data_IF_600717408265
#
_entry.id   IF_600717408265
#
_cell.length_a   1.000
_cell.length_b   1.000
_cell.length_c   1.000
_cell.angle_alpha   90.00
_cell.angle_beta   90.00
_cell.angle_gamma   90.00
#
_symmetry.space_group_name_H-M   'P 1'
#
loop_
_entity.id
_entity.type
_entity.pdbx_description
1 polymer ?
#
# COMPACT_ATOMS: atom_id res chain seq x y z
N UNK A 1 -2.44 18.08 -13.90
CA UNK A 1 -1.54 16.71 -13.40
C UNK A 1 -1.88 15.84 -14.12
N UNK A 2 -1.35 15.18 -14.64
CA UNK A 2 -0.89 13.85 -15.21
C UNK A 2 -0.95 12.98 -14.35
N UNK A 3 -1.87 11.56 -14.61
CA UNK A 3 -1.81 10.55 -13.52
C UNK A 3 -1.40 9.24 -14.60
N UNK A 4 -0.21 8.46 -14.66
CA UNK A 4 -0.51 7.15 -15.27
C UNK A 4 -0.49 5.94 -14.45
N UNK A 5 -0.94 4.72 -14.90
CA UNK A 5 -1.11 3.71 -14.33
C UNK A 5 -0.51 2.87 -14.55
N UNK A 6 0.18 1.96 -14.03
CA UNK A 6 1.33 0.83 -14.42
C UNK A 6 0.66 0.02 -12.99
N UNK A 7 1.48 -1.64 -13.74
CA UNK A 7 1.26 -2.64 -13.00
C UNK A 7 3.19 -3.00 -12.47
N UNK A 8 2.79 -3.00 -11.20
CA UNK A 8 4.25 -3.58 -10.63
C UNK A 8 4.12 -5.18 -10.37
N UNK A 9 5.16 -5.83 -10.58
CA UNK A 9 5.17 -7.57 -10.38
C UNK A 9 4.90 -7.62 -8.54
N UNK A 10 6.16 -7.20 -8.01
CA UNK A 10 6.42 -7.50 -6.34
C UNK A 10 6.60 -6.00 -5.40
N UNK A 11 5.34 -5.92 -4.76
CA UNK A 11 5.58 -4.58 -3.95
C UNK A 11 5.36 -5.20 -2.55
N UNK A 12 6.59 -4.02 -1.73
CA UNK A 12 7.06 -4.83 -0.73
C UNK A 12 6.93 -3.72 0.71
N UNK A 13 6.20 -3.74 2.16
CA UNK A 13 6.30 -2.98 2.86
C UNK A 13 5.98 -3.97 4.04
N UNK A 14 6.98 -3.42 4.85
CA UNK A 14 7.63 -3.83 6.40
C UNK A 14 7.57 -5.59 6.24
N UNK A 15 8.60 -6.33 5.16
CA UNK A 15 8.36 -7.65 5.21
C UNK A 15 6.80 -8.43 4.76
N UNK A 16 5.74 -7.83 4.39
CA UNK A 16 4.72 -7.83 3.55
C UNK A 16 4.84 -7.66 1.55
N UNK A 17 4.86 -8.68 1.39
CA UNK A 17 4.85 -8.56 -0.35
C UNK A 17 3.69 -8.58 -1.03
N UNK A 18 2.96 -7.76 -1.64
CA UNK A 18 2.08 -8.00 -2.85
C UNK A 18 2.21 -8.37 -4.33
N UNK A 19 2.06 -9.62 -4.89
CA UNK A 19 2.17 -9.48 -6.44
C UNK A 19 0.96 -8.52 -6.74
N UNK A 20 1.72 -8.15 -8.32
CA UNK A 20 0.63 -7.84 -9.61
C UNK A 20 -0.22 -6.68 -9.41
N UNK A 21 0.66 -5.95 -8.24
CA UNK A 21 -0.07 -4.49 -7.80
C UNK A 21 -0.51 -3.52 -9.32
N UNK A 22 -1.75 -2.99 -8.92
CA UNK A 22 -1.79 -2.04 -9.69
C UNK A 22 -1.48 -0.29 -8.84
N UNK A 23 -0.91 0.66 -9.50
CA UNK A 23 -0.25 1.38 -8.93
C UNK A 23 -0.76 3.02 -9.70
N UNK A 24 -0.48 4.11 -9.31
CA UNK A 24 -0.84 5.86 -10.12
C UNK A 24 0.13 6.32 -9.53
N UNK A 25 1.13 6.63 -10.51
CA UNK A 25 2.17 7.73 -10.66
C UNK A 25 1.18 8.98 -11.33
N UNK A 26 1.70 9.90 -10.51
CA UNK A 26 1.17 11.31 -10.32
C UNK A 26 2.04 12.26 -10.44
N UNK A 27 2.16 13.09 -11.63
CA UNK A 27 3.30 14.53 -11.41
C UNK A 27 2.21 15.60 -10.45
N UNK A 28 3.47 15.66 -9.10
CA UNK A 28 2.69 16.52 -8.23
C UNK A 28 2.92 18.24 -8.70
N UNK A 29 2.20 19.36 -8.33
CA UNK A 29 2.82 20.78 -8.30
C UNK A 29 4.08 20.96 -8.13
N UNK A 30 4.66 22.03 -8.29
CA UNK A 30 5.86 22.50 -7.64
C UNK A 30 5.48 22.61 -6.30
N UNK A 31 6.79 22.35 -5.19
CA UNK A 31 6.38 22.82 -3.84
C UNK A 31 6.04 21.67 -3.23
N UNK A 32 4.87 20.49 -3.98
CA UNK A 32 4.73 19.72 -3.23
C UNK A 32 5.83 17.95 -3.00
N UNK A 33 5.89 17.85 -1.97
CA UNK A 33 7.04 16.04 -2.30
C UNK A 33 6.24 14.98 -0.86
N UNK A 34 5.98 13.92 -1.86
CA UNK A 34 5.21 13.20 -1.51
C UNK A 34 5.98 11.84 -1.91
N UNK A 35 6.50 11.14 -1.11
CA UNK A 35 7.55 10.06 -1.60
C UNK A 35 6.28 8.75 -1.98
N UNK A 36 5.34 8.60 -1.29
CA UNK A 36 4.32 7.80 -2.02
C UNK A 36 3.18 7.79 -0.82
N UNK A 37 1.86 6.85 -1.14
CA UNK A 37 0.50 6.63 -0.41
C UNK A 37 0.17 5.27 -0.69
N UNK A 38 -0.19 4.67 0.63
CA UNK A 38 -0.20 3.42 0.24
C UNK A 38 -1.82 2.85 0.51
N UNK A 39 -2.56 3.05 -0.60
CA UNK A 39 -3.82 2.91 -0.79
C UNK A 39 -4.30 1.40 0.22
N UNK A 40 -5.92 2.06 -0.12
CA UNK A 40 -6.79 0.63 0.40
C UNK A 40 -6.35 -1.04 -0.65
N UNK A 41 -5.52 -0.68 -1.69
CA UNK A 41 -5.40 -1.43 -2.45
C UNK A 41 -4.48 -2.93 -2.37
N UNK A 42 -3.62 -2.10 -0.85
CA UNK A 42 -2.53 -2.87 -0.56
C UNK A 42 -2.91 -3.13 1.21
N UNK A 43 -3.68 -1.93 1.86
CA UNK A 43 -3.98 -1.84 2.85
C UNK A 43 -5.04 -2.61 3.21
N UNK A 44 -5.88 -2.62 2.41
CA UNK A 44 -7.22 -3.62 2.92
C UNK A 44 -7.36 -5.24 3.05
N UNK A 45 -5.74 -5.70 2.26
CA UNK A 45 -5.44 -7.46 2.77
C UNK A 45 -4.57 -7.90 3.98
N UNK A 46 -4.80 -6.60 4.77
CA UNK A 46 -3.99 -6.80 6.28
C UNK A 46 -5.00 -6.29 7.23
N UNK A 47 -5.68 -6.40 8.67
CA UNK A 47 -5.84 -6.23 9.31
C UNK A 47 -4.83 -5.14 9.74
N UNK A 48 -4.85 -4.09 9.18
CA UNK A 48 -4.37 -2.77 9.69
C UNK A 48 -4.29 -1.86 10.75
N UNK A 49 -3.28 -1.38 11.28
CA UNK A 49 -3.13 -0.41 12.08
C UNK A 49 -2.03 0.61 11.98
N UNK A 50 -2.33 1.92 12.19
CA UNK A 50 -1.17 3.15 12.68
C UNK A 50 -1.34 3.57 13.96
N UNK A 51 -0.28 3.20 14.29
CA UNK A 51 0.35 3.83 15.34
C UNK A 51 0.88 5.23 15.62
N UNK A 52 0.29 6.03 15.52
CA UNK A 52 0.46 7.56 15.46
C UNK A 52 2.06 7.88 16.06
N UNK A 53 1.48 7.50 17.52
CA UNK A 53 3.16 8.13 18.27
C UNK A 53 3.98 7.55 18.19
N UNK A 54 4.55 6.19 17.63
CA UNK A 54 5.61 5.48 17.44
C UNK A 54 5.90 5.99 15.64
N UNK A 55 4.84 6.29 14.85
CA UNK A 55 4.78 6.29 13.43
C UNK A 55 4.99 4.80 12.94
N UNK A 56 4.39 4.29 13.35
CA UNK A 56 4.18 2.63 12.80
C UNK A 56 3.19 2.22 12.46
N UNK A 57 3.35 1.64 11.07
CA UNK A 57 2.33 0.68 10.31
C UNK A 57 2.34 -0.85 10.66
N UNK A 58 1.26 -1.39 11.57
CA UNK A 58 1.54 -2.73 11.94
C UNK A 58 0.53 -3.74 10.84
N UNK A 59 0.91 -4.36 10.40
CA UNK A 59 0.36 -5.29 8.81
C UNK A 59 0.44 -6.94 9.71
N UNK A 60 -1.26 -7.07 9.52
CA UNK A 60 -1.35 -8.37 10.55
C UNK A 60 -2.26 -9.50 8.99
N UNK A 61 -1.99 -10.72 9.21
CA UNK A 61 -2.75 -10.98 8.18
C UNK A 61 -4.48 -11.50 8.22
N UNK A 62 -4.80 -11.27 6.99
CA UNK A 62 -7.00 -11.54 7.62
C UNK A 62 -6.74 -13.22 7.74
N UNK A 63 -7.28 -14.09 8.67
CA UNK A 63 -7.61 -15.14 8.55
C UNK A 63 -8.57 -15.63 7.52
N UNK A 64 -7.93 -16.64 6.96
CA UNK A 64 -8.72 -17.75 5.14
C UNK A 64 -8.90 -18.38 6.20
N UNK A 65 -10.21 -17.63 5.80
CA UNK A 65 -11.74 -19.03 6.04
C UNK A 65 -11.13 -19.91 5.47
N UNK A 66 -10.83 -21.45 6.19
CA UNK A 66 -10.92 -22.52 5.61
C UNK A 66 -12.69 -22.94 5.34
N UNK A 67 -13.01 -23.15 3.52
CA UNK A 67 -14.36 -23.25 3.57
C UNK A 67 -13.86 -25.05 3.42
N UNK A 68 -14.59 -25.49 4.24
CA UNK A 68 -14.96 -27.04 4.25
C UNK A 68 -15.34 -27.59 3.03
#
# INVERSE_FOLDING_TARGET
MTASTLRIDDFVVGGKMQKNMLVTIVDLPPGFQLDGLLGMNFLGKYRFTIEPDTATLILRNIPVKKTK
#
